data_IF_763573788064
#
_entry.id   IF_763573788064
#
_cell.length_a   1.000
_cell.length_b   1.000
_cell.length_c   1.000
_cell.angle_alpha   90.00
_cell.angle_beta   90.00
_cell.angle_gamma   90.00
#
_symmetry.space_group_name_H-M   'P 1'
#
loop_
_entity.id
_entity.type
_entity.pdbx_description
1 polymer ?
#
# COMPACT_ATOMS: atom_id res chain seq x y z
N UNK A 1 17.41 -14.72 -11.24
CA UNK A 1 17.76 -15.70 -12.20
C UNK A 1 17.47 -17.24 -11.69
N UNK A 2 18.45 -17.45 -11.24
CA UNK A 2 19.29 -19.02 -11.29
C UNK A 2 18.91 -19.08 -9.81
N UNK A 3 18.57 -18.75 -8.80
CA UNK A 3 18.31 -19.06 -7.70
C UNK A 3 17.03 -19.65 -7.66
N UNK A 4 15.94 -19.23 -8.36
CA UNK A 4 14.32 -19.10 -8.71
C UNK A 4 14.08 -21.02 -9.54
N UNK A 5 15.07 -21.07 -10.20
CA UNK A 5 15.14 -22.40 -10.96
C UNK A 5 15.36 -23.76 -10.06
N UNK A 6 15.67 -23.75 -8.90
CA UNK A 6 15.74 -24.49 -7.60
C UNK A 6 14.43 -24.98 -7.27
N UNK A 7 14.09 -26.72 -6.57
CA UNK A 7 13.10 -26.62 -5.90
C UNK A 7 12.55 -26.01 -4.62
N UNK A 8 13.75 -25.58 -4.04
CA UNK A 8 13.63 -24.17 -2.99
C UNK A 8 13.11 -22.71 -3.72
N UNK A 9 13.51 -22.85 -5.11
CA UNK A 9 13.20 -21.30 -6.05
C UNK A 9 11.30 -21.13 -5.37
N UNK A 10 10.98 -21.69 -5.73
CA UNK A 10 9.62 -21.62 -5.65
C UNK A 10 9.02 -21.69 -4.30
N UNK A 11 9.62 -21.84 -3.28
CA UNK A 11 9.00 -21.40 -2.27
C UNK A 11 9.20 -20.10 -1.88
N UNK A 12 10.22 -19.86 -2.15
CA UNK A 12 10.99 -18.28 -1.77
C UNK A 12 9.68 -17.31 -2.95
N UNK A 13 9.43 -18.05 -3.76
CA UNK A 13 9.26 -16.97 -5.01
C UNK A 13 7.44 -17.15 -4.11
N UNK A 14 6.48 -18.15 -3.88
CA UNK A 14 5.74 -18.00 -3.01
C UNK A 14 5.32 -17.03 -1.89
N UNK A 15 6.29 -17.72 -0.63
CA UNK A 15 6.41 -16.53 -0.06
C UNK A 15 6.69 -15.21 0.03
N UNK A 16 7.25 -14.51 -1.18
CA UNK A 16 7.36 -13.08 -1.20
C UNK A 16 6.52 -12.61 -2.17
N UNK A 17 5.84 -13.13 -3.27
CA UNK A 17 4.43 -13.16 -4.11
C UNK A 17 3.44 -12.70 -2.76
N UNK A 18 3.25 -13.52 -1.79
CA UNK A 18 2.38 -13.20 -0.60
C UNK A 18 2.29 -12.12 0.10
N UNK A 19 3.45 -11.90 0.55
CA UNK A 19 3.65 -10.64 1.42
C UNK A 19 3.66 -9.54 0.42
N UNK A 20 3.98 -9.25 -0.81
CA UNK A 20 3.98 -8.52 -1.49
C UNK A 20 2.11 -8.22 -1.62
N UNK A 21 1.29 -9.12 -2.19
CA UNK A 21 -0.06 -8.90 -2.45
C UNK A 21 -0.43 -8.29 -1.11
N UNK A 22 -0.47 -9.11 -0.26
CA UNK A 22 -1.53 -9.00 0.89
C UNK A 22 -0.75 -7.57 2.29
N UNK A 23 0.39 -7.69 1.79
CA UNK A 23 0.64 -6.28 2.85
C UNK A 23 1.41 -4.97 1.76
N UNK A 24 2.05 -5.69 0.90
CA UNK A 24 2.44 -4.14 -0.21
C UNK A 24 1.55 -3.75 -0.87
N UNK A 25 0.76 -4.40 -1.68
CA UNK A 25 -0.97 -3.82 -2.30
C UNK A 25 -1.79 -2.64 -1.87
N UNK A 26 -2.20 -3.34 -0.76
CA UNK A 26 -3.26 -2.80 0.95
C UNK A 26 -2.44 -1.74 1.24
N UNK A 27 -0.86 -1.40 1.99
CA UNK A 27 -0.30 -0.37 1.77
C UNK A 27 -0.58 0.98 0.69
N UNK A 28 -0.44 0.70 -0.33
CA UNK A 28 0.50 0.85 -1.90
C UNK A 28 -1.41 1.83 -1.88
N UNK A 29 -2.12 0.96 -1.97
CA UNK A 29 -3.16 1.19 -1.96
C UNK A 29 -4.11 2.23 -1.27
N UNK A 30 -4.04 2.29 0.57
CA UNK A 30 -3.88 3.03 1.45
C UNK A 30 -3.79 4.71 1.34
N UNK A 31 -2.65 4.31 1.01
CA UNK A 31 -1.41 5.58 0.37
C UNK A 31 -2.11 6.58 -0.42
N UNK A 32 -2.60 5.74 -1.50
CA UNK A 32 -2.88 6.30 -2.88
C UNK A 32 -4.20 6.85 -2.66
N UNK A 33 -5.03 6.41 -1.93
CA UNK A 33 -6.72 6.30 -1.46
C UNK A 33 -6.38 7.95 -0.33
N UNK A 34 -5.23 8.03 0.23
CA UNK A 34 -4.74 9.00 1.93
C UNK A 34 -4.59 10.32 -0.02
N UNK A 35 -3.76 10.09 -0.52
CA UNK A 35 -3.17 11.13 -1.39
C UNK A 35 -4.39 11.98 -2.10
N UNK A 36 -4.77 10.84 -2.68
CA UNK A 36 -5.91 11.34 -3.73
C UNK A 36 -7.07 11.93 -2.74
N UNK A 37 -7.33 11.16 -1.96
CA UNK A 37 -8.87 11.78 -1.19
C UNK A 37 -8.79 13.00 0.00
N UNK A 38 -7.26 13.30 0.26
CA UNK A 38 -7.34 14.16 1.56
C UNK A 38 -6.16 15.00 1.47
N UNK A 39 -5.37 14.82 -0.07
CA UNK A 39 -4.15 15.74 -0.62
C UNK A 39 -4.32 16.24 -1.63
N UNK A 40 -4.86 15.88 -2.79
CA UNK A 40 -5.13 16.39 -3.95
C UNK A 40 -6.66 16.52 -4.05
N UNK A 41 -7.59 16.32 -3.27
CA UNK A 41 -8.79 16.56 -3.07
C UNK A 41 -9.66 15.69 -4.34
N UNK A 42 -10.08 14.35 -4.16
CA UNK A 42 -10.77 13.54 -4.82
C UNK A 42 -12.26 14.78 -5.74
N UNK A 43 -12.51 15.44 -5.09
CA UNK A 43 -13.32 16.31 -5.93
C UNK A 43 -13.02 17.02 -7.09
N UNK A 44 -11.67 17.48 -6.79
CA UNK A 44 -10.98 18.30 -8.18
C UNK A 44 -10.67 17.13 -9.43
N UNK A 45 -9.89 16.24 -8.96
CA UNK A 45 -10.11 15.01 -9.93
C UNK A 45 -11.04 14.59 -10.37
N UNK A 46 -12.65 14.69 -9.70
CA UNK A 46 -13.65 14.06 -10.50
C UNK A 46 -14.15 15.10 -11.19
N UNK A 47 -13.63 16.38 -11.10
CA UNK A 47 -14.01 17.42 -12.18
C UNK A 47 -12.99 17.56 -13.38
N UNK A 48 -11.44 17.14 -13.17
CA UNK A 48 -10.76 17.21 -14.28
C UNK A 48 -11.64 15.65 -14.91
N UNK A 49 -12.04 15.22 -14.52
CA UNK A 49 -12.53 13.62 -15.39
C UNK A 49 -13.25 13.82 -15.74
N UNK A 50 -14.50 14.55 -15.46
CA UNK A 50 -15.66 14.90 -15.89
C UNK A 50 -15.65 15.75 -16.94
N UNK A 51 -14.48 16.49 -17.62
CA UNK A 51 -13.90 17.12 -18.86
C UNK A 51 -13.92 15.96 -19.86
N UNK A 52 -13.05 15.27 -19.57
CA UNK A 52 -13.13 14.18 -21.03
C UNK A 52 -14.27 13.36 -20.79
N UNK A 53 -15.22 13.08 -20.08
CA UNK A 53 -15.87 12.10 -20.12
C UNK A 53 -17.30 12.88 -20.97
N UNK A 54 -17.99 11.75 -21.66
CA UNK A 54 -19.57 12.38 -21.58
C UNK A 54 -20.40 11.60 -20.70
N UNK A 55 -19.99 10.88 -20.05
CA UNK A 55 -20.64 10.41 -19.02
C UNK A 55 -20.06 10.88 -17.16
N UNK A 56 -20.50 11.99 -16.91
CA UNK A 56 -20.55 12.50 -15.38
C UNK A 56 -20.28 11.44 -14.38
N UNK A 57 -18.93 11.30 -13.23
CA UNK A 57 -18.96 10.51 -12.40
C UNK A 57 -19.54 11.58 -11.14
N UNK A 58 -20.32 10.79 -10.22
CA UNK A 58 -21.37 11.14 -9.40
C UNK A 58 -20.56 11.48 -8.38
N UNK A 59 -21.25 12.07 -6.94
CA UNK A 59 -20.75 12.46 -5.87
C UNK A 59 -20.23 11.13 -5.13
N UNK A 60 -20.67 10.37 -5.70
CA UNK A 60 -20.51 8.92 -4.68
C UNK A 60 -19.14 8.20 -5.28
N UNK A 61 -18.46 8.41 -5.99
CA UNK A 61 -17.34 8.13 -6.55
C UNK A 61 -15.67 8.76 -5.65
N UNK A 62 -16.23 10.57 -4.91
CA UNK A 62 -15.90 10.87 -4.20
C UNK A 62 -15.86 10.26 -2.07
N UNK A 63 -17.18 9.51 -2.13
CA UNK A 63 -17.38 8.62 -1.00
C UNK A 63 -16.63 7.70 -0.70
N UNK A 64 -16.38 6.81 -2.42
CA UNK A 64 -15.93 5.68 -2.31
C UNK A 64 -14.36 5.62 -2.10
N UNK A 65 -13.44 6.86 -3.20
CA UNK A 65 -12.41 6.80 -2.53
C UNK A 65 -11.88 7.06 -1.35
N UNK A 66 -12.58 8.23 -0.37
CA UNK A 66 -12.78 8.87 0.65
C UNK A 66 -12.73 7.74 2.12
N UNK A 67 -13.96 7.27 2.08
CA UNK A 67 -14.56 6.30 3.10
C UNK A 67 -14.50 4.82 3.17
N UNK A 68 -15.35 4.60 1.99
CA UNK A 68 -15.20 2.87 1.77
C UNK A 68 -13.98 2.33 1.12
N UNK A 69 -13.12 2.59 0.32
CA UNK A 69 -11.74 1.97 -0.16
C UNK A 69 -10.99 2.05 1.01
N UNK A 70 -10.82 3.12 1.89
CA UNK A 70 -9.79 3.23 2.67
C UNK A 70 -10.32 2.08 3.94
N UNK A 71 -11.77 2.17 4.45
CA UNK A 71 -12.05 1.00 5.47
C UNK A 71 -12.01 -0.06 4.71
N UNK A 72 -12.08 -0.62 4.10
CA UNK A 72 -11.64 -2.18 3.35
C UNK A 72 -10.52 -2.36 3.29
N UNK A 73 -9.85 -1.49 3.03
CA UNK A 73 -8.32 -1.34 2.90
C UNK A 73 -7.32 -1.98 4.51
N UNK A 74 -7.94 -0.84 5.72
CA UNK A 74 -7.91 -1.16 6.45
C UNK A 74 -8.24 -2.11 7.90
N UNK A 75 -9.67 -3.06 7.12
CA UNK A 75 -10.00 -4.34 7.66
C UNK A 75 -8.96 -5.51 7.11
N UNK A 76 -8.78 -5.05 5.74
CA UNK A 76 -7.54 -6.43 5.44
C UNK A 76 -6.67 -6.71 6.02
N UNK A 77 -5.85 -5.09 6.27
CA UNK A 77 -4.72 -4.69 7.59
C UNK A 77 -4.62 -5.36 8.54
N UNK A 78 -5.80 -5.14 9.15
CA UNK A 78 -5.98 -5.73 10.02
C UNK A 78 -6.40 -7.27 10.45
N UNK A 79 -7.34 -8.03 9.23
CA UNK A 79 -7.13 -9.35 9.63
C UNK A 79 -6.20 -10.14 9.40
N UNK A 80 -5.08 -9.46 8.48
CA UNK A 80 -3.65 -10.28 8.17
C UNK A 80 -2.83 -10.04 9.37
N UNK A 81 -2.99 -8.69 10.23
CA UNK A 81 -2.54 -8.38 11.43
C UNK A 81 -2.41 -9.80 12.38
N UNK A 82 -4.16 -9.68 12.12
CA UNK A 82 -4.77 -11.23 13.42
C UNK A 82 -4.62 -12.52 13.03
N UNK A 83 -4.14 -12.63 11.61
CA UNK A 83 -3.49 -14.02 11.35
C UNK A 83 -2.23 -14.52 11.37
N UNK A 84 -1.40 -13.44 10.99
CA UNK A 84 -0.02 -13.62 11.62
C UNK A 84 0.50 -13.43 13.15
N UNK A 85 -0.56 -12.87 13.91
CA UNK A 85 -0.87 -12.80 15.30
C UNK A 85 -1.19 -14.24 16.00
N UNK A 86 -2.00 -14.79 15.65
CA UNK A 86 -2.45 -15.84 16.11
C UNK A 86 -2.16 -16.89 15.61
N UNK A 87 -1.30 -17.34 14.37
CA UNK A 87 -1.06 -18.23 13.68
C UNK A 87 0.67 -18.15 13.02
N UNK A 88 1.91 -18.12 14.10
CA UNK A 88 3.08 -18.16 13.70
C UNK A 88 2.81 -18.48 11.98
N UNK A 89 2.90 -17.64 10.90
CA UNK A 89 2.53 -17.97 9.40
C UNK A 89 3.27 -19.52 9.37
N UNK A 90 2.01 -20.68 9.35
CA UNK A 90 2.70 -22.30 9.24
C UNK A 90 3.61 -22.50 10.39
N UNK A 91 3.80 -22.04 11.52
CA UNK A 91 4.77 -22.65 12.32
C UNK A 91 6.46 -22.47 12.13
N UNK A 92 6.35 -21.63 11.04
CA UNK A 92 7.83 -21.06 10.63
C UNK A 92 8.47 -20.18 11.75
N UNK A 93 9.88 -20.38 12.04
CA UNK A 93 10.70 -19.57 12.96
C UNK A 93 10.95 -17.94 12.57
N UNK A 94 10.72 -17.63 13.79
CA UNK A 94 10.49 -16.28 14.01
C UNK A 94 11.52 -15.00 12.77
N UNK A 95 12.38 -15.78 12.78
CA UNK A 95 13.26 -15.03 11.60
C UNK A 95 12.51 -15.09 10.17
N UNK A 96 11.84 -15.79 10.12
CA UNK A 96 11.86 -15.81 8.14
C UNK A 96 10.15 -14.81 8.22
N UNK A 97 9.54 -14.66 9.22
CA UNK A 97 8.55 -13.96 9.69
C UNK A 97 8.81 -12.17 9.92
N UNK A 98 10.16 -12.05 10.30
CA UNK A 98 10.80 -11.01 10.57
C UNK A 98 11.80 -10.57 9.21
N UNK A 99 11.69 -11.75 8.42
CA UNK A 99 12.64 -11.12 7.43
C UNK A 99 11.76 -10.71 6.19
N UNK A 100 10.27 -11.30 6.02
CA UNK A 100 9.38 -10.77 5.19
C UNK A 100 8.34 -9.28 5.80
N UNK A 101 8.31 -9.11 6.79
CA UNK A 101 8.12 -8.10 7.93
C UNK A 101 8.74 -6.70 7.16
N UNK A 102 10.11 -7.26 7.18
CA UNK A 102 11.44 -6.20 6.99
C UNK A 102 10.77 -6.07 5.24
N UNK A 103 10.91 -6.63 4.63
CA UNK A 103 11.01 -6.39 3.21
C UNK A 103 9.82 -5.95 2.49
N UNK A 104 8.72 -5.92 3.34
CA UNK A 104 7.26 -5.36 3.10
C UNK A 104 7.43 -3.83 3.78
N UNK A 105 7.85 -3.70 4.97
CA UNK A 105 7.81 -2.17 5.86
C UNK A 105 9.26 -1.25 5.08
N UNK A 106 10.45 -1.57 4.95
CA UNK A 106 11.25 -1.13 4.44
C UNK A 106 11.06 -0.20 2.54
N UNK A 107 10.55 -0.80 1.54
CA UNK A 107 10.17 0.26 0.49
C UNK A 107 9.19 1.48 1.21
N UNK A 108 8.13 1.39 2.18
CA UNK A 108 7.10 2.60 2.52
C UNK A 108 7.83 3.18 3.45
N UNK A 109 9.21 2.79 4.16
CA UNK A 109 9.84 3.44 5.04
C UNK A 109 10.84 4.60 4.11
N UNK A 110 11.16 4.38 3.13
CA UNK A 110 12.12 4.94 2.39
C UNK A 110 11.37 5.90 1.56
N UNK A 111 9.71 5.59 1.09
CA UNK A 111 9.18 6.33 0.34
C UNK A 111 8.36 7.76 1.46
N UNK A 112 8.34 7.20 2.41
CA UNK A 112 8.41 8.14 4.07
C UNK A 112 8.99 9.09 3.64
N UNK A 113 10.48 8.61 4.15
CA UNK A 113 12.06 9.29 4.40
C UNK A 113 11.59 10.18 3.08
N UNK A 114 11.49 10.00 2.04
CA UNK A 114 11.71 10.65 0.44
C UNK A 114 10.43 12.28 0.38
N UNK A 115 9.85 11.49 1.41
CA UNK A 115 8.22 12.56 1.09
C UNK A 115 8.58 13.74 1.80
N UNK A 116 9.49 13.31 3.72
CA UNK A 116 9.77 13.90 4.38
C UNK A 116 10.98 14.99 3.74
N UNK A 117 12.01 14.34 3.03
CA UNK A 117 12.88 15.32 2.51
C UNK A 117 12.48 16.11 1.52
N UNK A 118 11.57 15.79 0.50
CA UNK A 118 11.24 16.50 -0.28
C UNK A 118 10.00 17.71 -0.08
N UNK A 119 9.48 17.13 1.26
CA UNK A 119 8.88 18.78 1.97
C UNK A 119 9.74 19.45 2.69
N UNK A 120 10.93 18.61 3.22
CA UNK A 120 11.79 19.72 3.42
C UNK A 120 12.50 20.55 2.63
N UNK A 121 12.89 20.55 1.83
CA UNK A 121 13.65 21.00 0.87
C UNK A 121 12.35 22.46 0.00
N UNK A 122 11.12 21.87 -0.08
CA UNK A 122 10.34 22.99 -0.48
C UNK A 122 9.74 23.73 0.47
N UNK A 123 9.89 23.35 1.39
CA UNK A 123 9.68 24.46 2.81
C UNK A 123 10.79 25.21 2.69
N UNK A 124 12.11 25.11 2.31
CA UNK A 124 13.22 25.87 2.51
C UNK A 124 13.69 26.64 1.06
N UNK A 125 13.21 26.14 0.03
CA UNK A 125 12.70 27.34 -1.06
C UNK A 125 11.61 28.46 -1.27
N UNK A 126 10.69 28.82 -0.06
CA UNK A 126 10.07 29.82 0.29
C UNK A 126 10.30 30.76 1.12
N UNK A 127 11.44 30.19 1.85
CA UNK A 127 12.50 31.38 2.55
C UNK A 127 13.30 32.24 2.00
#
# INVERSE_FOLDING_TARGET
GAIFCTRAGLFYLDVVDHFIVEFGLVLLGLLQCLAIGWGYGAERLRKEVNEFQENKVGSLWVILIKYVIPVFLITLLVEQALVELKSNYEGYPNWAIAFASSVTVFPFLVALVIYITKKKDNGSAEL
#
